data_IF_105586668601
#
_entry.id   IF_105586668601
#
_cell.length_a   1.000
_cell.length_b   1.000
_cell.length_c   1.000
_cell.angle_alpha   90.00
_cell.angle_beta   90.00
_cell.angle_gamma   90.00
#
_symmetry.space_group_name_H-M   'P 1'
#
loop_
_entity.id
_entity.type
_entity.pdbx_description
1 polymer ?
#
# COMPACT_ATOMS: atom_id res chain seq x y z
N UNK A 1 -6.69 7.04 -15.39
CA UNK A 1 -5.45 5.93 -15.35
C UNK A 1 -4.58 6.64 -13.90
N UNK A 2 -4.78 5.76 -13.04
CA UNK A 2 -4.37 6.33 -11.46
C UNK A 2 -2.82 6.27 -11.19
N UNK A 3 -2.05 6.24 -11.72
CA UNK A 3 -0.49 5.77 -11.72
C UNK A 3 0.16 6.79 -10.27
N UNK A 4 -0.22 7.96 -10.98
CA UNK A 4 0.87 8.49 -9.77
C UNK A 4 0.08 8.46 -8.27
N UNK A 5 -0.89 8.26 -8.33
CA UNK A 5 -1.66 7.46 -7.01
C UNK A 5 -1.25 6.45 -6.43
N UNK A 6 -1.23 5.56 -7.34
CA UNK A 6 -0.87 3.99 -7.09
C UNK A 6 1.02 4.25 -6.38
N UNK A 7 1.48 4.91 -7.57
CA UNK A 7 3.11 4.92 -6.94
C UNK A 7 3.20 5.77 -4.92
N UNK A 8 2.03 6.65 -5.07
CA UNK A 8 2.00 7.35 -3.76
C UNK A 8 1.94 6.22 -2.87
N UNK A 9 0.67 5.87 -2.80
CA UNK A 9 -0.04 4.48 -1.84
C UNK A 9 1.37 3.52 -2.04
N UNK A 10 2.03 3.14 -2.87
CA UNK A 10 3.02 2.23 -2.36
C UNK A 10 4.27 2.93 -1.51
N UNK A 11 4.38 4.18 -1.94
CA UNK A 11 5.01 4.51 -0.92
C UNK A 11 5.67 4.65 0.18
N UNK A 12 3.77 5.88 0.23
CA UNK A 12 3.83 6.11 1.49
C UNK A 12 3.42 4.88 2.75
N UNK A 13 2.91 3.43 2.59
CA UNK A 13 2.75 2.24 3.01
C UNK A 13 4.01 1.91 3.07
N UNK A 14 5.28 2.22 2.72
CA UNK A 14 6.65 2.05 2.77
C UNK A 14 6.67 0.30 2.07
N UNK A 15 6.01 0.17 1.20
CA UNK A 15 6.10 -0.89 0.34
C UNK A 15 7.04 -0.83 -0.84
N UNK A 16 7.12 0.31 -1.78
CA UNK A 16 7.96 0.75 -2.33
C UNK A 16 9.16 1.62 -1.42
N UNK A 17 10.37 1.02 -1.46
CA UNK A 17 11.36 1.67 -0.95
C UNK A 17 12.12 2.66 -2.47
N UNK A 18 13.11 3.59 -1.99
CA UNK A 18 13.63 4.46 -2.87
C UNK A 18 14.16 3.62 -3.91
N UNK A 19 14.84 2.73 -3.65
CA UNK A 19 15.19 2.01 -4.76
C UNK A 19 13.87 1.38 -6.24
N UNK A 20 12.83 1.10 -5.68
CA UNK A 20 12.08 0.18 -5.90
C UNK A 20 10.83 1.66 -7.12
N UNK A 21 10.81 2.99 -6.31
CA UNK A 21 9.98 3.76 -6.88
C UNK A 21 11.08 4.55 -8.19
N UNK A 22 12.48 4.48 -8.01
CA UNK A 22 13.56 5.05 -8.89
C UNK A 22 13.62 3.97 -9.95
N UNK A 23 13.43 2.97 -9.43
CA UNK A 23 13.42 2.02 -11.04
C UNK A 23 12.59 1.93 -11.63
N UNK A 24 11.49 2.15 -10.91
CA UNK A 24 9.76 2.08 -11.40
C UNK A 24 10.20 3.52 -12.75
N UNK A 25 10.13 4.55 -12.49
CA UNK A 25 10.72 5.26 -13.08
C UNK A 25 11.62 5.52 -14.61
N UNK A 26 13.00 4.85 -13.87
CA UNK A 26 14.21 4.31 -14.98
C UNK A 26 13.55 3.82 -16.10
N UNK A 27 12.78 2.57 -15.53
CA UNK A 27 12.01 2.00 -16.93
C UNK A 27 11.64 2.33 -17.50
N UNK A 28 10.26 3.27 -17.25
CA UNK A 28 9.89 4.09 -17.92
C UNK A 28 10.61 4.85 -18.63
N UNK A 29 11.52 5.90 -18.34
CA UNK A 29 12.38 6.83 -19.70
C UNK A 29 13.42 5.84 -20.41
N UNK A 30 13.83 4.80 -20.03
CA UNK A 30 14.31 3.91 -20.67
C UNK A 30 14.18 3.02 -22.04
N UNK A 31 12.00 2.82 -21.79
CA UNK A 31 11.55 2.04 -22.20
C UNK A 31 10.43 2.91 -23.50
N UNK A 32 10.09 4.18 -23.08
CA UNK A 32 9.41 5.13 -24.04
C UNK A 32 10.17 5.84 -24.73
N UNK A 33 9.56 6.30 -25.78
CA UNK A 33 10.62 7.52 -26.60
C UNK A 33 10.40 8.76 -26.23
N UNK A 34 9.16 8.86 -25.52
CA UNK A 34 8.67 10.36 -24.61
C UNK A 34 7.88 9.94 -23.18
N UNK A 35 7.90 10.55 -22.55
CA UNK A 35 7.37 10.45 -21.06
C UNK A 35 7.06 11.31 -20.16
N UNK A 36 5.96 11.35 -19.97
CA UNK A 36 5.68 12.90 -18.85
C UNK A 36 6.59 13.49 -18.02
N UNK A 37 6.90 14.80 -17.81
CA UNK A 37 8.07 15.28 -16.92
C UNK A 37 7.63 15.29 -15.35
N UNK A 38 6.86 14.60 -14.98
CA UNK A 38 6.64 14.23 -13.42
C UNK A 38 7.28 12.76 -13.16
N UNK A 39 7.25 11.78 -14.18
CA UNK A 39 7.93 10.51 -14.24
C UNK A 39 9.87 10.90 -13.91
N UNK A 40 10.26 11.95 -15.08
CA UNK A 40 11.54 12.41 -14.88
C UNK A 40 11.73 13.24 -13.34
N UNK A 41 11.02 13.48 -13.08
CA UNK A 41 11.00 13.94 -11.18
C UNK A 41 11.12 13.03 -10.21
N UNK A 42 10.54 12.02 -10.37
CA UNK A 42 10.24 10.55 -9.50
C UNK A 42 11.62 10.16 -9.52
N UNK A 43 12.78 9.72 -10.81
CA UNK A 43 13.63 9.28 -10.61
C UNK A 43 14.73 9.84 -10.16
N UNK A 44 14.50 11.38 -10.19
CA UNK A 44 15.29 11.86 -9.68
C UNK A 44 15.10 12.27 -8.30
N UNK A 45 14.17 12.27 -7.39
CA UNK A 45 13.60 12.01 -5.79
C UNK A 45 14.61 11.80 -4.94
N UNK A 46 14.91 12.65 -3.88
CA UNK A 46 15.96 12.11 -3.03
C UNK A 46 15.45 11.11 -1.95
N UNK A 47 14.23 11.70 -1.42
CA UNK A 47 13.41 10.70 -0.39
C UNK A 47 11.62 10.90 -0.55
N UNK A 48 10.87 10.74 0.11
CA UNK A 48 9.49 10.45 0.11
C UNK A 48 9.04 11.71 0.32
N UNK A 49 9.78 12.91 0.85
CA UNK A 49 8.93 13.66 0.73
C UNK A 49 8.78 14.57 -0.60
N UNK A 50 10.04 14.84 -1.20
CA UNK A 50 10.69 14.81 -2.25
C UNK A 50 9.59 14.52 -3.57
N UNK A 51 9.57 13.01 -3.60
CA UNK A 51 8.66 12.51 -4.26
C UNK A 51 7.27 12.48 -3.98
N UNK A 52 6.64 12.73 -3.15
CA UNK A 52 5.33 13.27 -2.50
C UNK A 52 4.95 14.67 -2.90
N UNK A 53 5.85 15.35 -2.77
CA UNK A 53 5.56 16.64 -3.65
C UNK A 53 5.86 16.73 -5.27
N UNK A 54 6.33 15.90 -5.81
CA UNK A 54 6.59 15.31 -7.24
C UNK A 54 5.41 14.92 -7.77
N UNK A 55 4.34 13.89 -7.15
CA UNK A 55 3.42 13.47 -7.62
C UNK A 55 2.18 14.26 -7.34
N UNK A 56 2.09 15.20 -6.17
CA UNK A 56 0.94 16.01 -6.29
C UNK A 56 0.00 16.33 -6.96
N UNK A 57 0.38 17.43 -8.22
CA UNK A 57 -0.06 17.72 -9.35
C UNK A 57 -0.50 16.59 -9.70
N UNK A 58 -0.21 16.12 -10.55
CA UNK A 58 -0.56 14.59 -10.97
C UNK A 58 -1.83 13.72 -10.49
N UNK A 59 -1.35 13.74 -9.27
CA UNK A 59 -2.46 12.56 -8.24
C UNK A 59 -3.83 13.37 -8.10
N UNK A 60 -3.73 14.52 -8.35
CA UNK A 60 -4.96 15.71 -8.29
C UNK A 60 -5.40 15.49 -9.91
N UNK A 61 -5.04 15.78 -10.98
CA UNK A 61 -4.94 15.54 -12.43
C UNK A 61 -5.74 13.96 -12.82
N UNK A 62 -5.37 13.17 -11.82
CA UNK A 62 -6.22 11.54 -12.02
C UNK A 62 -7.26 11.61 -11.23
N UNK A 63 -7.81 12.71 -10.35
CA UNK A 63 -9.11 12.11 -9.75
C UNK A 63 -9.53 10.52 -9.52
N UNK A 64 -8.86 10.13 -8.35
CA UNK A 64 -8.32 9.28 -7.95
C UNK A 64 -9.91 8.18 -7.48
N UNK A 65 -10.85 9.07 -7.38
CA UNK A 65 -12.14 8.36 -6.57
C UNK A 65 -13.02 8.73 -7.80
N UNK A 66 -12.83 9.31 -9.06
CA UNK A 66 -13.48 9.07 -10.26
C UNK A 66 -13.41 8.04 -11.11
N UNK A 67 -11.98 7.12 -10.90
CA UNK A 67 -11.37 5.75 -11.83
C UNK A 67 -11.01 4.89 -10.49
N UNK A 68 -11.82 4.98 -9.65
CA UNK A 68 -11.20 3.74 -8.78
C UNK A 68 -12.73 3.21 -7.65
N UNK A 69 -12.95 2.50 -7.22
CA UNK A 69 -14.27 2.16 -6.60
C UNK A 69 -13.88 1.89 -4.46
N UNK A 70 -12.69 1.91 -4.88
CA UNK A 70 -12.05 1.58 -3.28
C UNK A 70 -11.16 2.53 -2.87
N UNK A 71 -11.33 2.39 -1.68
CA UNK A 71 -10.44 4.00 -0.89
C UNK A 71 -8.93 3.17 -0.84
N UNK A 72 -8.47 4.32 -1.22
CA UNK A 72 -6.59 4.81 -1.07
C UNK A 72 -6.15 3.80 0.30
N UNK A 73 -7.52 4.20 1.63
CA UNK A 73 -6.42 3.72 2.62
C UNK A 73 -6.63 2.01 2.80
N UNK A 74 -7.63 1.86 1.70
CA UNK A 74 -7.77 0.32 2.08
C UNK A 74 -6.84 -0.41 0.77
N UNK A 75 -6.23 0.08 -0.29
CA UNK A 75 -5.05 0.07 -0.77
C UNK A 75 -3.76 0.11 0.24
N UNK A 76 -3.67 0.85 0.90
CA UNK A 76 -2.52 1.03 2.39
C UNK A 76 -2.56 -0.50 2.98
N UNK A 77 -3.21 -0.51 3.22
CA UNK A 77 -3.66 -1.87 4.20
C UNK A 77 -3.68 -3.19 3.58
N UNK A 78 -3.96 -3.31 2.64
CA UNK A 78 -3.41 -4.56 1.21
C UNK A 78 -2.17 -4.29 1.27
N UNK A 79 -1.41 -3.53 0.86
CA UNK A 79 0.27 -2.71 1.06
C UNK A 79 1.06 -3.53 2.26
N UNK A 80 0.45 -3.30 3.48
CA UNK A 80 1.16 -3.90 4.99
C UNK A 80 0.57 -4.91 4.64
N UNK A 81 -0.36 -5.57 4.49
CA UNK A 81 -0.35 -7.04 4.20
C UNK A 81 0.17 -7.58 3.64
N UNK A 82 0.48 -7.24 2.37
CA UNK A 82 1.48 -7.77 1.51
C UNK A 82 3.20 -7.67 2.06
N UNK A 83 3.72 -6.62 2.74
CA UNK A 83 4.64 -6.81 3.80
C UNK A 83 4.86 -7.90 5.06
N UNK A 84 3.54 -7.71 5.35
CA UNK A 84 4.08 -9.52 6.23
C UNK A 84 3.53 -10.90 5.45
N UNK A 85 2.97 -10.95 4.84
CA UNK A 85 3.65 -12.28 3.97
C UNK A 85 4.46 -12.25 3.02
N UNK A 86 5.25 -11.42 2.42
CA UNK A 86 6.71 -11.11 2.20
C UNK A 86 7.22 -11.13 3.39
N UNK A 87 7.23 -11.34 4.70
CA UNK A 87 8.27 -11.36 6.03
C UNK A 87 8.68 -10.31 5.56
N UNK A 88 8.99 -8.99 5.36
CA UNK A 88 9.18 -7.43 5.32
C UNK A 88 8.82 -6.79 6.76
N UNK A 89 7.77 -7.29 7.07
CA UNK A 89 7.73 -7.10 8.51
C UNK A 89 6.47 -8.17 9.27
N UNK A 90 6.53 -7.73 10.79
CA UNK A 90 6.20 -9.11 11.58
C UNK A 90 4.86 -9.29 11.75
N UNK A 91 4.15 -9.78 12.16
CA UNK A 91 2.45 -9.53 13.03
C UNK A 91 2.54 -8.55 13.63
N UNK A 92 3.23 -8.01 14.47
CA UNK A 92 2.62 -7.16 15.71
C UNK A 92 3.57 -5.78 14.81
N UNK A 93 4.12 -5.74 13.98
CA UNK A 93 4.51 -4.46 13.34
C UNK A 93 3.25 -3.89 12.64
N UNK A 94 1.97 -4.80 11.35
CA UNK A 94 1.16 -4.59 11.04
C UNK A 94 0.15 -4.49 11.85
N UNK A 95 -0.22 -5.13 13.02
CA UNK A 95 -1.17 -5.43 13.84
C UNK A 95 -0.61 -3.26 14.64
N UNK A 96 0.67 -3.16 14.69
CA UNK A 96 0.94 -1.85 15.43
C UNK A 96 0.38 -0.64 14.84
N UNK A 97 0.73 -1.16 13.50
CA UNK A 97 0.27 0.53 12.28
C UNK A 97 -1.12 0.38 11.98
N UNK A 98 -1.90 -0.76 12.47
CA UNK A 98 -3.10 -0.76 12.33
C UNK A 98 -3.95 -0.52 13.37
N UNK A 99 -2.99 -0.16 14.52
CA UNK A 99 -3.82 0.62 15.78
C UNK A 99 -3.38 1.52 15.76
N UNK A 100 -2.57 2.48 14.89
CA UNK A 100 -1.95 4.04 15.01
C UNK A 100 -3.26 5.01 14.66
N UNK A 101 -4.12 5.54 15.42
CA UNK A 101 -4.84 6.34 14.72
C UNK A 101 -4.30 7.70 13.67
N UNK A 102 -2.74 8.25 14.04
CA UNK A 102 -2.32 9.04 13.61
C UNK A 102 -1.86 8.30 11.88
N UNK A 103 -1.94 7.32 11.78
CA UNK A 103 -1.87 6.62 10.68
C UNK A 103 -2.49 6.48 9.71
N UNK A 104 -2.31 6.56 8.30
CA UNK A 104 -3.13 6.93 6.94
C UNK A 104 -3.96 5.54 6.80
N UNK A 105 -3.80 4.76 7.59
CA UNK A 105 -4.45 3.55 7.31
C UNK A 105 -5.77 3.55 8.14
N UNK A 106 -5.89 4.86 9.16
CA UNK A 106 -6.88 4.77 10.26
C UNK A 106 -8.61 5.15 8.93
N UNK A 107 -8.60 5.67 8.46
CA UNK A 107 -9.74 5.65 7.50
C UNK A 107 -10.20 4.59 6.45
N UNK A 108 -9.41 3.74 6.73
CA UNK A 108 -9.58 2.16 6.39
C UNK A 108 -11.27 1.66 6.35
N UNK A 109 -11.72 0.88 5.77
CA UNK A 109 -12.66 -0.28 5.92
C UNK A 109 -12.49 -1.23 6.48
N UNK A 110 -11.67 -1.76 6.78
CA UNK A 110 -11.45 -2.74 8.01
C UNK A 110 -11.64 -2.34 9.23
N UNK A 111 -11.85 -1.02 9.75
CA UNK A 111 -12.15 -0.83 10.83
C UNK A 111 -13.58 -0.68 11.35
N UNK A 112 -14.01 -0.80 10.07
CA UNK A 112 -15.90 -1.07 10.25
C UNK A 112 -16.18 -2.63 10.33
N UNK A 113 -15.05 -3.92 10.44
CA UNK A 113 -14.94 -5.08 10.63
C UNK A 113 -15.11 -5.06 11.88
N UNK A 114 -15.84 -6.12 12.48
CA UNK A 114 -16.02 -6.72 13.22
C UNK A 114 -14.86 -7.59 13.71
N UNK A 115 -14.53 -8.53 12.43
CA UNK A 115 -13.64 -9.50 12.63
C UNK A 115 -12.11 -8.80 12.90
N UNK A 116 -11.92 -8.06 12.71
CA UNK A 116 -10.39 -7.04 12.84
C UNK A 116 -10.48 -6.92 14.02
N UNK A 117 -11.45 -6.79 14.79
CA UNK A 117 -11.42 -6.18 16.62
C UNK A 117 -11.65 -7.36 16.99
N UNK A 118 -11.80 -8.68 17.20
CA UNK A 118 -11.68 -10.24 17.25
C UNK A 118 -10.27 -10.70 17.29
N UNK A 119 -9.94 -10.72 15.85
CA UNK A 119 -8.50 -10.73 15.69
C UNK A 119 -7.33 -10.23 16.37
N UNK A 120 -7.46 -8.63 16.67
CA UNK A 120 -6.55 -7.96 17.40
C UNK A 120 -6.29 -8.17 18.63
N UNK A 121 -7.76 -8.23 19.60
CA UNK A 121 -7.67 -8.45 21.08
C UNK A 121 -7.14 -10.25 21.12
N UNK A 122 -7.21 -11.05 20.45
CA UNK A 122 -6.69 -12.25 20.45
C UNK A 122 -5.35 -12.23 20.49
N UNK A 123 -4.46 -11.39 19.64
CA UNK A 123 -3.07 -11.18 19.38
C UNK A 123 -2.59 -10.91 20.31
N UNK A 124 -3.38 -10.17 21.13
CA UNK A 124 -2.75 -8.98 21.75
C UNK A 124 -2.66 -9.71 23.89
N UNK A 125 -3.82 -11.30 23.58
CA UNK A 125 -3.61 -11.86 24.88
C UNK A 125 -2.51 -13.26 24.90
N UNK A 126 -2.65 -13.76 23.40
CA UNK A 126 -2.36 -15.19 22.86
C UNK A 126 -1.09 -15.06 22.01
N UNK A 127 0.44 -14.83 22.75
CA UNK A 127 1.44 -15.12 21.39
C UNK A 127 1.68 -16.28 20.67
N UNK A 128 1.01 -17.60 20.83
CA UNK A 128 1.22 -19.38 20.63
C UNK A 128 -0.18 -18.85 19.30
N UNK A 129 -0.70 -17.87 19.23
CA UNK A 129 -1.99 -18.04 18.07
C UNK A 129 -1.82 -17.86 16.69
N UNK A 130 -0.57 -16.90 16.51
CA UNK A 130 0.50 -16.86 15.31
C UNK A 130 0.98 -18.09 14.73
N UNK A 131 0.65 -19.18 15.63
CA UNK A 131 1.19 -20.58 14.88
C UNK A 131 -0.15 -21.65 14.89
N UNK A 132 -1.64 -21.15 14.93
CA UNK A 132 -3.02 -21.62 15.05
C UNK A 132 -2.99 -21.65 13.45
N UNK A 133 -3.40 -22.72 12.37
CA UNK A 133 -3.93 -22.99 11.11
C UNK A 133 -5.24 -21.93 10.90
N UNK A 134 -5.73 -22.22 11.78
CA UNK A 134 -7.21 -21.47 11.89
C UNK A 134 -7.24 -20.02 11.94
N UNK A 135 -6.73 -19.26 12.91
CA UNK A 135 -6.23 -17.92 13.51
C UNK A 135 -5.73 -17.56 11.52
N UNK A 136 -4.61 -18.28 11.82
CA UNK A 136 -3.99 -17.81 10.34
C UNK A 136 -4.65 -17.44 9.18
N UNK A 137 -6.22 -18.38 8.83
CA UNK A 137 -6.67 -18.36 7.84
C UNK A 137 -7.77 -17.48 8.23
N UNK A 138 -8.24 -16.90 9.69
CA UNK A 138 -8.92 -15.69 9.90
C UNK A 138 -8.54 -14.64 9.56
N UNK A 139 -7.01 -14.57 9.32
CA UNK A 139 -6.45 -13.42 9.12
C UNK A 139 -6.47 -12.90 7.72
N UNK A 140 -6.37 -14.26 7.25
CA UNK A 140 -5.93 -14.54 5.48
C UNK A 140 -7.32 -14.06 4.99
N UNK A 141 -8.55 -14.48 5.17
CA UNK A 141 -9.89 -14.14 5.18
C UNK A 141 -10.16 -12.90 5.36
N UNK A 142 -9.76 -12.60 6.16
CA UNK A 142 -10.15 -10.48 6.77
C UNK A 142 -9.02 -9.45 5.71
N UNK A 143 -7.96 -10.03 5.15
CA UNK A 143 -6.75 -9.03 4.75
C UNK A 143 -7.33 -9.58 2.76
N UNK A 144 -7.44 -10.05 2.56
CA UNK A 144 -7.55 -10.57 1.19
C UNK A 144 -8.64 -9.61 0.22
N UNK A 145 -9.26 -9.16 0.23
CA UNK A 145 -10.01 -7.94 -0.73
C UNK A 145 -8.89 -7.03 -0.33
N UNK A 146 -8.10 -6.57 0.53
CA UNK A 146 -7.01 -5.47 0.78
C UNK A 146 -5.91 -5.58 -0.07
N UNK A 147 -5.83 -6.90 -0.05
CA UNK A 147 -4.49 -7.84 -0.41
C UNK A 147 -4.77 -7.46 -2.46
N UNK A 148 -6.21 -7.83 -2.66
CA UNK A 148 -6.46 -7.54 -4.18
C UNK A 148 -6.15 -6.03 -4.64
N UNK A 149 -7.00 -5.30 -3.93
CA UNK A 149 -6.56 -3.82 -4.42
C UNK A 149 -4.95 -3.64 -5.02
N UNK A 150 -4.89 -3.97 -3.13
CA UNK A 150 -2.90 -3.54 -3.72
C UNK A 150 -2.36 -3.92 -4.97
N UNK A 151 -2.58 -5.74 -5.13
CA UNK A 151 -1.68 -6.07 -6.04
C UNK A 151 -2.10 -5.96 -7.75
N UNK A 152 -3.53 -5.51 -7.81
CA UNK A 152 -4.23 -4.75 -8.77
C UNK A 152 -3.05 -3.35 -9.37
N UNK A 153 -3.25 -2.70 -8.16
CA UNK A 153 -2.58 -1.67 -8.33
C UNK A 153 -1.26 -1.51 -8.70
N UNK A 154 -0.51 -3.15 -8.29
CA UNK A 154 0.90 -2.68 -8.41
C UNK A 154 0.93 -3.37 -9.80
N UNK A 155 -0.04 -4.57 -10.39
CA UNK A 155 -0.02 -4.69 -11.88
C UNK A 155 -0.14 -3.63 -12.46
N UNK A 156 -0.96 -2.77 -12.46
CA UNK A 156 -1.40 -1.57 -13.26
C UNK A 156 0.19 -0.77 -13.56
N UNK A 157 1.50 -0.65 -12.33
CA UNK A 157 2.11 -0.36 -12.15
C UNK A 157 3.33 -0.72 -13.23
N UNK A 158 3.25 -1.78 -12.89
CA UNK A 158 4.31 -2.85 -13.88
C UNK A 158 4.21 -2.88 -15.30
N UNK A 159 2.21 -2.72 -16.00
CA UNK A 159 2.22 -2.53 -17.28
C UNK A 159 1.92 -1.02 -17.62
N UNK A 160 2.54 -0.15 -16.90
CA UNK A 160 2.24 1.39 -17.43
C UNK A 160 4.01 1.29 -18.76
#
# INVERSE_FOLDING_TARGET
MTIANYIYIAVISGYYSKSDWQGWADKQILNNNDVEEWIYKISLAKDIDELCTTVYDKKIEECYYENNEFSQYDAVVGYYYMLYIEKRISLYDLIDRLSDDDDISAESSIHEQENFYIIFDKINKDNELISDSLFIKSMHDLFEPFRKIAEEQKQQLELY
#
